data_IF_416673270766
#
_entry.id   IF_416673270766
#
_cell.length_a   1.000
_cell.length_b   1.000
_cell.length_c   1.000
_cell.angle_alpha   90.00
_cell.angle_beta   90.00
_cell.angle_gamma   90.00
#
_symmetry.space_group_name_H-M   'P 1'
#
loop_
_entity.id
_entity.type
_entity.pdbx_description
1 polymer ?
#
# COMPACT_ATOMS: atom_id res chain seq x y z
N UNK A 1 -23.75 0.26 -14.27
CA UNK A 1 -22.48 0.56 -13.47
C UNK A 1 -22.83 0.36 -12.02
N UNK A 2 -22.69 -0.29 -11.25
CA UNK A 2 -22.51 -0.71 -10.04
C UNK A 2 -22.44 0.79 -9.31
N UNK A 3 -22.34 0.86 -7.58
CA UNK A 3 -22.27 2.20 -6.85
C UNK A 3 -20.46 2.16 -6.99
N UNK A 4 -19.73 3.33 -6.79
CA UNK A 4 -18.49 3.58 -6.63
C UNK A 4 -18.07 3.51 -5.60
N UNK A 5 -16.81 2.70 -5.46
CA UNK A 5 -16.26 2.32 -4.32
C UNK A 5 -14.78 3.00 -3.46
N UNK A 6 -15.00 3.54 -2.50
CA UNK A 6 -13.86 4.61 -2.33
C UNK A 6 -12.78 2.77 -1.60
N UNK A 7 -11.89 3.49 -1.36
CA UNK A 7 -10.85 2.73 -0.65
C UNK A 7 -10.25 3.86 0.41
N UNK A 8 -9.33 2.99 1.66
CA UNK A 8 -8.52 3.72 2.62
C UNK A 8 -7.73 2.87 2.99
N UNK A 9 -6.56 3.23 2.76
CA UNK A 9 -5.31 2.77 3.12
C UNK A 9 -4.65 3.27 4.33
N UNK A 10 -4.33 1.90 5.19
CA UNK A 10 -3.86 2.78 6.33
C UNK A 10 -2.39 2.49 6.29
N UNK A 11 -1.61 3.16 6.19
CA UNK A 11 -0.42 3.28 6.11
C UNK A 11 0.59 4.33 6.95
N UNK A 12 0.62 4.54 8.44
CA UNK A 12 0.97 6.00 9.09
C UNK A 12 1.43 5.00 10.35
N UNK A 13 1.86 3.82 10.21
CA UNK A 13 2.29 3.01 11.08
C UNK A 13 4.29 3.24 11.31
N UNK A 14 4.59 3.31 12.37
CA UNK A 14 6.08 3.78 13.13
C UNK A 14 7.31 2.33 12.25
N UNK A 15 6.41 0.86 11.93
CA UNK A 15 7.39 0.18 11.18
C UNK A 15 8.71 -0.18 12.51
N UNK A 16 8.58 -0.10 13.37
CA UNK A 16 9.22 -0.50 14.76
C UNK A 16 10.42 -1.97 14.13
N UNK A 17 9.66 -3.26 13.57
CA UNK A 17 9.96 -4.36 13.88
C UNK A 17 10.66 -4.37 12.94
N UNK A 18 10.85 -4.04 11.54
CA UNK A 18 12.01 -3.89 10.41
C UNK A 18 12.90 -2.79 10.39
N UNK A 19 12.96 -2.07 11.56
CA UNK A 19 14.23 -1.64 11.97
C UNK A 19 16.02 -2.40 11.72
N UNK A 20 16.65 -1.60 10.89
CA UNK A 20 16.70 -0.47 10.66
C UNK A 20 15.92 0.10 8.97
N UNK A 21 15.54 -0.47 8.51
CA UNK A 21 14.98 -0.37 7.09
C UNK A 21 13.96 0.39 7.03
N UNK A 22 13.28 1.13 8.34
CA UNK A 22 12.21 1.73 7.99
C UNK A 22 12.52 2.98 8.98
N UNK A 23 14.08 3.14 9.31
CA UNK A 23 14.63 4.57 9.98
C UNK A 23 14.00 5.87 9.29
N UNK A 24 14.32 6.15 8.18
CA UNK A 24 14.27 6.86 7.36
C UNK A 24 12.88 6.51 6.54
N UNK A 25 12.80 5.44 6.02
CA UNK A 25 11.51 5.36 5.06
C UNK A 25 10.43 4.34 5.49
N UNK A 26 9.09 4.89 5.13
CA UNK A 26 7.94 4.27 6.12
C UNK A 26 8.04 2.53 4.89
N UNK A 27 7.47 1.75 6.24
CA UNK A 27 7.10 0.42 5.89
C UNK A 27 6.81 -0.30 4.33
N UNK A 28 5.61 1.04 4.08
CA UNK A 28 4.94 1.01 2.50
C UNK A 28 6.06 1.16 1.66
N UNK A 29 6.96 1.67 1.79
CA UNK A 29 7.63 2.07 0.58
C UNK A 29 8.61 1.45 0.83
N UNK A 30 9.00 0.17 1.20
CA UNK A 30 9.92 -0.45 1.24
C UNK A 30 10.00 -1.08 0.10
N UNK A 31 11.13 -1.81 -0.83
CA UNK A 31 11.09 -3.05 -1.85
C UNK A 31 10.97 -3.83 -1.45
N UNK A 32 10.52 -4.56 -2.59
CA UNK A 32 9.87 -6.29 -2.61
C UNK A 32 9.57 -6.66 -3.68
N UNK A 33 11.28 -7.06 -4.19
CA UNK A 33 11.47 -7.40 -5.37
C UNK A 33 11.77 -6.03 -6.29
N UNK A 34 11.09 -6.17 -7.52
CA UNK A 34 11.34 -5.05 -8.15
C UNK A 34 10.09 -3.62 -8.05
N UNK A 35 9.05 -4.05 -6.94
CA UNK A 35 8.31 -3.32 -6.64
C UNK A 35 8.25 -2.49 -4.76
N UNK A 36 7.54 -2.02 -4.39
CA UNK A 36 7.07 -1.61 -2.88
C UNK A 36 5.93 -2.24 -2.42
N UNK A 37 6.19 -2.67 -1.24
CA UNK A 37 4.75 -3.00 -0.53
C UNK A 37 3.86 -2.36 -0.83
N UNK A 38 3.84 -1.13 -0.87
CA UNK A 38 2.69 -0.65 -1.29
C UNK A 38 2.15 -0.46 -2.50
N UNK A 39 2.95 -0.63 -3.49
CA UNK A 39 2.54 -1.11 -5.17
C UNK A 39 1.70 -2.45 -5.14
N UNK A 40 2.50 -3.89 -4.56
CA UNK A 40 1.78 -4.82 -4.09
C UNK A 40 0.35 -4.54 -3.53
N UNK A 41 0.18 -3.74 -2.28
CA UNK A 41 -1.43 -3.28 -2.17
C UNK A 41 -2.20 -2.76 -3.41
N UNK A 42 -1.69 -1.68 -4.11
CA UNK A 42 -2.83 -1.21 -5.35
C UNK A 42 -2.60 -1.84 -5.99
N UNK A 43 -1.92 -3.15 -6.84
CA UNK A 43 -2.03 -4.09 -7.71
C UNK A 43 -3.60 -5.01 -7.46
N UNK A 44 -3.39 -5.19 -6.11
CA UNK A 44 -4.84 -5.65 -5.56
C UNK A 44 -6.15 -4.93 -5.68
N UNK A 45 -6.25 -3.52 -4.80
CA UNK A 45 -6.92 -2.69 -5.53
C UNK A 45 -7.54 -2.47 -6.80
N UNK A 46 -6.58 -2.43 -7.51
CA UNK A 46 -7.00 -1.93 -8.91
C UNK A 46 -7.93 -3.55 -9.58
N UNK A 47 -7.69 -4.37 -8.55
CA UNK A 47 -8.60 -5.56 -9.31
C UNK A 47 -9.77 -5.95 -8.94
N UNK A 48 -9.95 -5.18 -8.15
CA UNK A 48 -11.03 -4.54 -7.06
C UNK A 48 -12.38 -3.67 -8.50
N UNK A 49 -13.40 -4.50 -9.13
CA UNK A 49 -14.21 -3.46 -9.69
C UNK A 49 -14.96 -1.75 -9.24
N UNK A 50 -14.86 -0.89 -9.64
CA UNK A 50 -15.70 -0.47 -9.41
C UNK A 50 -15.45 0.83 -8.09
N UNK A 51 -13.90 0.64 -8.07
CA UNK A 51 -13.09 2.07 -7.40
C UNK A 51 -13.31 2.96 -8.12
N UNK A 52 -12.93 4.11 -7.35
CA UNK A 52 -13.11 5.46 -7.96
C UNK A 52 -11.30 5.97 -7.69
N UNK A 53 -11.37 6.05 -9.10
CA UNK A 53 -10.03 7.19 -9.06
C UNK A 53 -9.77 8.52 -8.61
#
# INVERSE_FOLDING_TARGET
MGPSLSVVLLAAGYGTRLYPLTKDRPKALLPLGDDTILDTIMQAVEAVPNVSR
#
